data_IF_163220792727
#
_entry.id   IF_163220792727
#
_cell.length_a   1.000
_cell.length_b   1.000
_cell.length_c   1.000
_cell.angle_alpha   90.00
_cell.angle_beta   90.00
_cell.angle_gamma   90.00
#
_symmetry.space_group_name_H-M   'P 1'
#
loop_
_entity.id
_entity.type
_entity.pdbx_description
1 polymer ?
#
# COMPACT_ATOMS: atom_id res chain seq x y z
N UNK A 1 9.76 -21.18 -13.04
CA UNK A 1 11.11 -20.76 -12.98
C UNK A 1 10.63 -19.04 -13.97
N UNK A 2 10.93 -18.29 -12.92
CA UNK A 2 11.01 -17.23 -13.60
C UNK A 2 11.43 -16.26 -15.10
N UNK A 3 12.15 -17.52 -15.67
CA UNK A 3 12.39 -17.22 -16.82
C UNK A 3 11.00 -17.94 -17.83
N UNK A 4 10.60 -19.22 -17.27
CA UNK A 4 8.94 -19.13 -18.14
C UNK A 4 7.77 -18.44 -17.85
N UNK A 5 7.91 -16.91 -16.98
CA UNK A 5 7.18 -16.36 -16.74
C UNK A 5 7.24 -15.22 -18.03
N UNK A 6 8.78 -14.94 -17.75
CA UNK A 6 9.47 -13.70 -18.62
C UNK A 6 9.38 -14.50 -20.24
N UNK A 7 9.67 -15.20 -20.43
CA UNK A 7 8.97 -16.37 -22.01
C UNK A 7 7.34 -16.08 -22.09
N UNK A 8 6.90 -16.03 -21.19
CA UNK A 8 5.44 -16.13 -21.36
C UNK A 8 4.53 -15.08 -21.73
N UNK A 9 5.25 -13.85 -21.31
CA UNK A 9 4.83 -12.24 -21.45
C UNK A 9 5.69 -11.83 -22.55
N UNK A 10 6.85 -12.62 -23.24
CA UNK A 10 7.93 -11.85 -24.06
C UNK A 10 7.59 -12.37 -25.51
N UNK A 11 7.24 -13.67 -25.39
CA UNK A 11 7.00 -14.33 -26.41
C UNK A 11 8.49 -15.24 -27.10
N UNK A 12 9.93 -14.69 -26.32
CA UNK A 12 11.03 -15.17 -26.86
C UNK A 12 11.30 -16.65 -26.35
N UNK A 13 12.02 -16.65 -27.60
CA UNK A 13 12.39 -18.38 -27.86
C UNK A 13 13.00 -19.07 -26.53
N UNK A 14 12.98 -20.61 -26.35
CA UNK A 14 13.75 -20.64 -25.30
C UNK A 14 15.60 -20.94 -25.44
N UNK A 15 16.02 -20.22 -24.89
CA UNK A 15 17.81 -20.67 -24.62
C UNK A 15 18.58 -18.85 -25.07
N UNK A 16 17.80 -18.29 -24.84
CA UNK A 16 18.41 -16.37 -24.33
C UNK A 16 18.24 -16.03 -23.35
N UNK A 17 19.34 -15.62 -22.71
CA UNK A 17 19.27 -14.82 -21.23
C UNK A 17 18.64 -13.74 -21.54
N UNK A 18 17.53 -13.51 -20.50
CA UNK A 18 16.95 -12.60 -20.36
C UNK A 18 18.12 -11.20 -20.15
N UNK A 19 17.51 -9.80 -20.45
CA UNK A 19 18.14 -8.70 -19.71
C UNK A 19 17.86 -8.57 -18.40
N UNK A 20 18.02 -9.12 -17.39
CA UNK A 20 17.56 -8.73 -16.01
C UNK A 20 18.15 -7.33 -15.64
N UNK A 21 19.50 -7.25 -15.85
CA UNK A 21 19.90 -5.39 -15.45
C UNK A 21 19.24 -4.60 -16.11
N UNK A 22 19.11 -4.77 -17.35
CA UNK A 22 18.11 -3.61 -18.12
C UNK A 22 16.72 -3.47 -17.54
N UNK A 23 16.05 -4.73 -17.36
CA UNK A 23 14.80 -4.40 -16.66
C UNK A 23 14.94 -3.73 -15.04
N UNK A 24 15.87 -4.23 -14.25
CA UNK A 24 15.87 -3.38 -12.78
C UNK A 24 16.18 -1.43 -13.34
N UNK A 25 16.97 -1.63 -14.46
CA UNK A 25 17.65 0.01 -14.82
C UNK A 25 16.20 0.69 -14.91
N UNK A 26 15.21 -0.16 -15.82
CA UNK A 26 14.21 0.72 -15.98
C UNK A 26 13.22 0.84 -14.87
N UNK A 27 12.69 -0.51 -13.87
CA UNK A 27 12.30 -0.18 -12.79
C UNK A 27 12.52 0.96 -12.22
N UNK A 28 13.97 0.89 -11.54
CA UNK A 28 14.47 2.11 -10.82
C UNK A 28 14.35 3.47 -11.65
N UNK A 29 14.81 3.69 -12.83
CA UNK A 29 14.84 4.59 -13.84
C UNK A 29 12.86 5.41 -13.51
N UNK A 30 12.25 4.49 -13.64
CA UNK A 30 10.58 4.78 -13.88
C UNK A 30 10.25 5.21 -11.81
N UNK A 31 11.05 4.68 -10.86
CA UNK A 31 10.52 5.27 -9.53
C UNK A 31 11.41 6.66 -9.55
N UNK A 32 12.54 6.62 -9.90
CA UNK A 32 12.85 7.81 -9.70
C UNK A 32 12.13 9.18 -10.59
N UNK A 33 11.98 8.74 -11.68
CA UNK A 33 10.78 9.63 -12.18
C UNK A 33 9.70 9.90 -11.43
N UNK A 34 9.14 9.04 -10.55
CA UNK A 34 7.77 9.07 -10.28
C UNK A 34 8.44 10.17 -8.90
N UNK A 35 9.30 9.94 -8.49
CA UNK A 35 9.77 10.56 -6.84
C UNK A 35 9.77 12.60 -7.58
N UNK A 36 10.75 12.27 -8.59
CA UNK A 36 10.83 13.71 -9.23
C UNK A 36 10.18 14.43 -9.82
N UNK A 37 8.06 13.43 -10.20
CA UNK A 37 7.48 14.02 -10.49
C UNK A 37 7.02 14.71 -8.96
N UNK A 38 6.35 14.10 -8.15
CA UNK A 38 6.24 14.71 -7.34
C UNK A 38 7.12 15.79 -6.46
N UNK A 39 7.88 15.97 -6.77
CA UNK A 39 9.06 17.37 -6.18
C UNK A 39 8.50 18.04 -7.15
N UNK A 40 8.27 18.00 -8.81
CA UNK A 40 8.30 18.90 -9.51
C UNK A 40 6.83 19.69 -9.31
N UNK A 41 5.62 18.48 -9.28
CA UNK A 41 4.63 19.43 -8.57
C UNK A 41 4.72 20.41 -7.71
N UNK A 42 5.59 19.87 -6.72
CA UNK A 42 5.93 20.95 -5.11
C UNK A 42 6.14 21.99 -5.50
N UNK A 43 7.24 22.16 -6.48
CA UNK A 43 8.09 23.30 -6.69
C UNK A 43 6.75 24.36 -7.68
N UNK A 44 6.17 23.41 -8.85
CA UNK A 44 5.11 24.06 -9.45
C UNK A 44 4.03 24.69 -8.39
N UNK A 45 3.78 23.99 -7.19
CA UNK A 45 2.76 24.74 -5.93
C UNK A 45 3.45 25.67 -5.56
N UNK A 46 4.44 25.95 -5.26
CA UNK A 46 5.32 26.99 -4.91
C UNK A 46 5.88 26.35 -3.79
N UNK A 47 5.90 25.12 -3.15
CA UNK A 47 6.52 24.52 -2.50
C UNK A 47 8.36 24.10 -2.89
N UNK A 48 9.30 24.15 -1.83
CA UNK A 48 10.52 23.13 -1.72
C UNK A 48 10.57 22.20 -1.64
N UNK A 49 11.17 20.80 -2.58
CA UNK A 49 11.55 19.71 -2.32
C UNK A 49 12.84 19.70 -1.18
N UNK A 50 12.47 18.55 -0.45
CA UNK A 50 13.76 18.31 0.04
C UNK A 50 14.42 17.21 -0.46
N UNK A 51 14.97 16.12 0.10
CA UNK A 51 15.83 15.24 -1.03
C UNK A 51 15.69 14.05 -1.27
N UNK A 52 16.34 13.46 -1.96
CA UNK A 52 15.78 12.44 -2.70
C UNK A 52 16.29 11.11 -2.09
N UNK A 53 16.10 9.60 -1.98
CA UNK A 53 16.57 8.72 -1.33
C UNK A 53 16.13 7.37 -1.29
N UNK A 54 16.66 6.76 -0.63
CA UNK A 54 16.31 5.16 -0.21
C UNK A 54 15.34 4.52 0.99
N UNK A 55 14.17 4.52 0.94
CA UNK A 55 13.41 4.29 2.19
C UNK A 55 12.81 2.49 2.50
N UNK A 56 12.30 2.40 3.83
CA UNK A 56 11.29 1.19 3.51
C UNK A 56 10.15 1.63 3.72
N UNK A 57 9.73 1.56 2.66
CA UNK A 57 7.82 1.55 3.13
C UNK A 57 7.44 -0.05 3.47
N UNK A 58 7.05 -0.07 5.28
CA UNK A 58 6.69 -0.81 5.51
C UNK A 58 7.98 -2.06 5.90
N UNK A 59 8.01 -3.27 4.66
CA UNK A 59 8.98 -4.42 4.56
C UNK A 59 9.81 -3.98 3.34
N UNK A 60 9.46 -3.23 2.50
CA UNK A 60 9.92 -2.92 1.09
C UNK A 60 11.07 -1.76 1.13
N UNK A 61 11.82 -1.73 0.09
CA UNK A 61 12.58 -1.01 0.18
C UNK A 61 11.85 -0.09 -0.94
N UNK A 62 12.41 1.50 -1.11
CA UNK A 62 11.25 2.16 -1.99
C UNK A 62 12.10 3.58 -1.88
N UNK A 63 12.23 4.33 -3.50
CA UNK A 63 12.77 5.58 -3.18
C UNK A 63 11.34 6.48 -2.56
N UNK A 64 12.48 7.67 -2.56
CA UNK A 64 11.54 8.81 -2.00
C UNK A 64 11.98 9.84 -2.06
N UNK A 65 11.25 11.51 -2.60
CA UNK A 65 11.64 12.56 -2.39
C UNK A 65 10.65 13.30 -1.32
N UNK A 66 11.78 14.22 -0.21
CA UNK A 66 11.20 15.00 0.78
C UNK A 66 10.29 15.76 0.05
N UNK A 67 8.81 15.67 0.53
CA UNK A 67 7.82 16.64 -0.33
C UNK A 67 7.09 17.17 1.28
N UNK A 68 7.50 17.11 2.56
CA UNK A 68 6.96 17.38 3.80
C UNK A 68 6.44 18.62 3.51
N UNK A 69 7.20 19.72 2.57
CA UNK A 69 6.29 21.21 2.41
C UNK A 69 5.39 21.29 1.55
N UNK A 70 4.42 19.87 1.10
CA UNK A 70 3.12 20.12 0.55
C UNK A 70 1.93 19.95 1.59
N UNK A 71 2.64 20.06 2.85
CA UNK A 71 1.10 19.86 3.64
C UNK A 71 1.18 21.98 3.75
N UNK A 72 1.76 22.47 3.32
CA UNK A 72 1.22 24.18 2.97
C UNK A 72 0.71 24.53 2.03
N UNK A 73 0.89 23.81 1.34
CA UNK A 73 -0.10 24.12 -0.15
C UNK A 73 -1.24 24.08 -0.13
N UNK A 74 -2.22 25.29 -1.09
CA UNK A 74 -3.78 24.75 -1.01
C UNK A 74 -3.75 23.30 -1.59
N UNK A 75 -5.13 22.91 -0.95
CA UNK A 75 -5.34 21.42 -1.04
C UNK A 75 -5.63 20.79 -2.44
N UNK A 76 -5.89 21.78 -3.75
CA UNK A 76 -5.59 21.46 -4.97
C UNK A 76 -4.55 21.21 -5.60
N UNK A 77 -3.82 22.40 -5.19
CA UNK A 77 -1.87 21.51 -5.42
C UNK A 77 -1.50 20.67 -4.47
N UNK A 78 -1.61 19.79 -3.26
CA UNK A 78 -1.57 18.85 -3.01
C UNK A 78 -1.97 17.83 -3.54
N UNK A 79 -3.56 17.86 -3.94
CA UNK A 79 -3.89 16.86 -4.85
C UNK A 79 -3.04 16.35 -5.85
N UNK A 80 -2.64 17.45 -6.74
CA UNK A 80 -1.42 17.38 -7.83
C UNK A 80 -0.31 16.82 -7.26
N UNK A 81 0.49 17.21 -6.11
CA UNK A 81 1.18 16.98 -5.73
C UNK A 81 1.06 15.17 -5.50
N UNK A 82 0.12 14.80 -5.00
CA UNK A 82 -0.04 13.08 -4.66
C UNK A 82 -0.05 12.35 -5.53
N UNK A 83 -0.97 12.84 -6.97
CA UNK A 83 -1.16 12.17 -7.99
C UNK A 83 0.01 12.65 -8.89
N UNK A 84 0.89 13.17 -8.91
CA UNK A 84 2.24 13.78 -10.10
C UNK A 84 2.51 12.35 -9.91
N UNK A 85 3.26 11.75 -8.86
CA UNK A 85 4.24 10.54 -9.60
C UNK A 85 3.49 9.45 -9.76
N UNK A 86 2.02 9.02 -9.44
CA UNK A 86 1.71 8.30 -10.41
C UNK A 86 0.67 8.52 -12.00
N UNK A 87 0.95 9.59 -12.10
CA UNK A 87 1.05 10.18 -13.75
C UNK A 87 2.00 10.01 -14.52
N UNK A 88 3.48 10.44 -13.91
CA UNK A 88 4.49 9.82 -14.22
C UNK A 88 5.24 8.47 -14.67
N UNK A 89 4.67 7.74 -13.67
CA UNK A 89 5.23 6.42 -13.78
C UNK A 89 3.93 6.09 -14.87
N UNK A 90 2.93 5.86 -15.10
CA UNK A 90 2.15 6.46 -16.39
C UNK A 90 2.69 6.31 -17.29
N UNK A 91 2.79 7.59 -17.93
CA UNK A 91 3.52 8.16 -19.11
C UNK A 91 5.13 7.09 -19.14
N UNK A 92 5.85 6.79 -17.98
CA UNK A 92 7.15 6.47 -18.29
C UNK A 92 6.40 4.68 -18.74
N UNK A 93 6.02 4.05 -18.09
CA UNK A 93 5.06 2.80 -18.60
C UNK A 93 4.39 2.85 -19.66
N UNK A 94 3.85 4.17 -20.36
CA UNK A 94 3.03 4.04 -21.70
C UNK A 94 4.64 4.34 -22.70
N UNK A 95 5.39 4.93 -22.28
CA UNK A 95 6.84 5.25 -23.14
C UNK A 95 7.63 4.07 -23.62
N UNK A 96 7.81 3.11 -22.04
CA UNK A 96 8.27 1.66 -22.29
C UNK A 96 7.63 0.70 -23.15
N UNK A 97 6.08 0.69 -22.81
CA UNK A 97 5.03 -0.33 -23.50
C UNK A 97 5.11 -0.24 -25.40
N UNK A 98 4.91 1.36 -25.57
CA UNK A 98 5.30 1.56 -27.10
C UNK A 98 7.08 1.33 -27.53
N UNK A 99 8.04 1.44 -27.10
CA UNK A 99 9.27 1.59 -27.25
C UNK A 99 9.85 -0.21 -26.96
N UNK A 100 8.92 -1.30 -26.36
CA UNK A 100 9.31 -2.76 -26.52
C UNK A 100 8.62 -3.09 -27.94
N UNK A 101 7.07 -2.18 -28.13
CA UNK A 101 6.31 -2.75 -29.62
C UNK A 101 7.37 -2.79 -30.58
N UNK A 102 7.89 -0.93 -30.78
CA UNK A 102 8.34 -0.47 -31.96
C UNK A 102 9.82 -1.06 -31.81
N UNK A 103 10.50 -1.53 -31.17
CA UNK A 103 11.74 -1.60 -30.97
C UNK A 103 11.69 -3.27 -31.03
N UNK A 104 10.94 -4.25 -30.58
CA UNK A 104 10.80 -5.57 -30.52
C UNK A 104 11.63 -5.80 -29.13
N UNK A 105 11.81 -4.51 -28.41
CA UNK A 105 12.63 -5.03 -27.37
C UNK A 105 12.02 -5.66 -25.87
N UNK A 106 12.09 -7.14 -25.65
CA UNK A 106 10.73 -7.72 -24.67
C UNK A 106 10.82 -6.94 -23.45
N UNK A 107 12.81 -6.50 -22.83
CA UNK A 107 12.84 -5.91 -21.58
C UNK A 107 11.91 -5.08 -21.39
N UNK A 108 11.31 -4.53 -22.13
CA UNK A 108 10.95 -3.11 -22.13
C UNK A 108 9.57 -3.20 -21.94
N UNK A 109 8.73 -3.88 -22.86
CA UNK A 109 7.48 -4.86 -22.20
C UNK A 109 7.51 -5.28 -21.07
N UNK A 110 8.45 -5.93 -20.31
CA UNK A 110 7.85 -6.68 -19.14
C UNK A 110 8.70 -5.09 -18.08
N UNK A 111 9.22 -4.38 -18.30
CA UNK A 111 9.15 -3.34 -17.50
C UNK A 111 7.94 -2.39 -17.62
N UNK A 112 7.39 -2.22 -18.54
CA UNK A 112 6.35 -1.49 -18.50
C UNK A 112 5.07 -2.18 -18.02
N UNK A 113 4.67 -3.40 -17.71
CA UNK A 113 4.01 -4.51 -17.22
C UNK A 113 4.38 -4.18 -15.28
N UNK A 114 5.79 -4.04 -15.01
CA UNK A 114 6.18 -3.56 -13.74
C UNK A 114 5.96 -2.16 -13.20
N UNK A 115 5.93 -1.41 -13.86
CA UNK A 115 5.70 0.28 -13.98
C UNK A 115 3.94 -0.19 -13.70
N UNK A 116 3.38 -0.81 -14.41
CA UNK A 116 2.21 -0.72 -14.37
C UNK A 116 1.61 -1.55 -12.93
N UNK A 117 2.27 -2.20 -12.40
CA UNK A 117 2.05 -2.89 -11.02
C UNK A 117 2.10 -1.70 -9.60
N UNK A 118 3.57 -1.13 -10.46
CA UNK A 118 3.87 -0.34 -9.09
C UNK A 118 3.04 1.03 -8.80
N UNK A 119 2.13 1.54 -10.23
CA UNK A 119 1.35 2.45 -10.21
C UNK A 119 -0.01 1.96 -9.43
N UNK A 120 -0.50 0.38 -9.68
CA UNK A 120 -1.43 -0.26 -8.88
C UNK A 120 -1.08 -0.19 -6.99
N UNK A 121 0.21 -0.54 -7.10
CA UNK A 121 0.02 -0.48 -5.38
C UNK A 121 0.45 1.14 -4.98
N UNK A 122 1.03 1.94 -5.53
CA UNK A 122 1.09 3.33 -5.07
C UNK A 122 -0.21 3.85 -5.23
N UNK A 123 -1.41 3.38 -5.89
CA UNK A 123 -3.10 3.96 -5.52
C UNK A 123 -3.66 3.27 -4.59
N UNK A 124 -2.65 2.09 -3.83
CA UNK A 124 -3.43 1.13 -2.91
C UNK A 124 -3.64 2.05 -1.38
N UNK A 125 -4.99 2.79 -0.72
CA UNK A 125 -4.92 3.71 0.03
C UNK A 125 -4.52 2.95 1.32
N UNK A 126 -4.32 1.91 1.39
CA UNK A 126 -3.98 0.83 2.71
C UNK A 126 -2.47 1.34 3.37
N UNK A 127 -1.28 1.77 2.35
CA UNK A 127 -0.47 2.07 3.30
C UNK A 127 0.10 3.90 3.22
N UNK A 128 0.38 4.00 3.71
CA UNK A 128 0.62 5.68 3.48
C UNK A 128 1.46 6.15 2.07
N UNK A 129 0.97 5.23 1.12
CA UNK A 129 1.25 5.56 -0.45
C UNK A 129 0.81 7.01 -1.02
N UNK A 130 1.06 7.44 -2.22
CA UNK A 130 0.28 8.37 -2.94
C UNK A 130 -0.89 7.90 -2.91
N UNK A 131 -1.99 7.04 -3.10
CA UNK A 131 -3.09 6.85 -2.86
C UNK A 131 -3.74 6.67 -1.53
N UNK A 132 -2.82 6.92 -0.77
CA UNK A 132 -3.49 7.11 0.71
C UNK A 132 -3.69 8.48 1.22
N UNK A 133 -2.38 9.61 0.46
CA UNK A 133 -2.29 10.99 1.07
C UNK A 133 -3.47 11.57 -0.12
N UNK A 134 -3.70 11.29 -1.75
CA UNK A 134 -4.71 11.29 -2.55
C UNK A 134 -6.02 11.21 -1.75
N UNK A 135 -6.08 10.10 -1.01
CA UNK A 135 -7.59 9.88 -0.92
C UNK A 135 -7.95 10.77 0.27
N UNK A 136 -6.88 11.44 1.39
CA UNK A 136 -7.04 12.19 2.94
C UNK A 136 -7.08 13.50 1.90
N UNK A 137 -6.38 14.29 1.52
CA UNK A 137 -6.54 15.57 0.26
C UNK A 137 -8.05 15.82 -0.13
N UNK A 138 -8.58 14.55 -1.07
CA UNK A 138 -9.45 14.53 -1.75
C UNK A 138 -11.02 14.19 -0.67
N UNK A 139 -10.75 14.07 0.81
CA UNK A 139 -11.59 13.89 1.79
C UNK A 139 -11.33 15.32 2.87
N UNK A 140 -10.33 15.91 2.52
CA UNK A 140 -10.10 17.68 3.36
C UNK A 140 -9.73 16.83 4.82
N UNK A 141 -8.83 15.70 4.93
CA UNK A 141 -8.64 15.26 5.93
C UNK A 141 -7.11 15.19 6.09
N UNK A 142 -6.59 15.25 7.02
CA UNK A 142 -4.62 15.19 7.62
C UNK A 142 -4.10 14.52 7.87
N UNK A 143 -5.26 12.96 7.83
CA UNK A 143 -4.95 11.60 7.86
C UNK A 143 -6.34 10.90 8.42
N UNK A 144 -6.69 9.71 7.37
CA UNK A 144 -7.82 9.31 7.73
C UNK A 144 -8.42 8.43 9.08
N UNK A 145 -7.35 8.28 9.49
CA UNK A 145 -7.87 8.08 11.17
C UNK A 145 -8.09 8.56 11.99
N UNK A 146 -7.92 9.81 12.07
CA UNK A 146 -8.30 10.84 13.00
C UNK A 146 -9.93 11.15 12.14
N UNK A 147 -10.41 11.14 11.20
CA UNK A 147 -11.75 11.26 10.18
C UNK A 147 -12.39 10.85 11.10
N UNK A 148 -13.20 11.68 12.61
CA UNK A 148 -14.38 11.52 13.19
C UNK A 148 -15.75 11.37 12.11
N UNK A 149 -16.48 10.30 12.32
CA UNK A 149 -17.82 10.40 11.51
C UNK A 149 -19.05 11.11 12.28
N UNK A 150 -18.43 11.84 13.64
CA UNK A 150 -19.69 12.60 14.09
C UNK A 150 -19.96 13.20 13.07
N UNK A 151 -21.28 14.21 12.95
CA UNK A 151 -21.90 15.07 11.79
C UNK A 151 -21.68 14.29 10.05
N UNK A 152 -20.41 13.57 10.16
CA UNK A 152 -20.34 12.94 8.73
C UNK A 152 -21.41 12.41 7.84
N UNK A 153 -21.77 12.94 6.60
CA UNK A 153 -22.26 12.32 5.71
C UNK A 153 -22.27 10.60 5.71
N UNK A 154 -23.66 9.81 4.97
CA UNK A 154 -23.34 8.70 4.67
C UNK A 154 -22.70 8.16 3.78
N UNK A 155 -22.40 9.29 2.89
CA UNK A 155 -21.25 8.51 1.59
C UNK A 155 -19.63 8.56 2.40
N UNK A 156 -19.65 9.43 3.22
CA UNK A 156 -18.33 9.89 3.86
C UNK A 156 -18.01 8.35 5.17
N UNK A 157 -18.84 8.06 5.48
CA UNK A 157 -19.28 6.77 6.76
C UNK A 157 -18.62 6.05 5.55
N UNK A 158 -19.36 5.43 4.31
CA UNK A 158 -19.23 4.01 4.33
C UNK A 158 -18.09 4.21 3.14
N UNK A 159 -17.57 5.65 2.60
CA UNK A 159 -16.26 5.68 2.15
C UNK A 159 -14.89 5.09 3.40
N UNK A 160 -15.28 5.43 4.10
CA UNK A 160 -14.24 5.29 5.58
C UNK A 160 -14.43 3.90 5.92
N UNK A 161 -15.56 2.99 6.21
CA UNK A 161 -15.75 1.40 6.24
C UNK A 161 -15.15 0.72 5.36
N UNK A 162 -15.68 1.21 4.28
CA UNK A 162 -15.24 0.38 3.11
C UNK A 162 -13.54 0.52 2.77
N UNK A 163 -12.70 1.49 3.39
CA UNK A 163 -11.08 1.66 3.45
C UNK A 163 -10.79 0.45 4.47
N UNK A 164 -11.66 0.97 5.89
CA UNK A 164 -11.30 -0.08 6.95
C UNK A 164 -11.18 -1.13 6.57
N UNK A 165 -12.08 -1.77 6.05
CA UNK A 165 -12.27 -3.35 5.56
C UNK A 165 -10.93 -3.59 4.67
N UNK A 166 -10.97 -3.00 3.67
CA UNK A 166 -10.30 -2.99 2.94
C UNK A 166 -8.40 -3.16 3.26
N UNK A 167 -8.14 -2.34 4.16
CA UNK A 167 -6.88 -2.34 5.15
C UNK A 167 -6.63 -3.52 5.91
N UNK A 168 -8.06 -3.78 6.47
CA UNK A 168 -7.90 -5.30 7.42
C UNK A 168 -7.17 -6.83 6.55
N UNK A 169 -8.23 -6.26 5.07
CA UNK A 169 -8.04 -7.41 4.08
C UNK A 169 -6.83 -7.45 3.57
N UNK A 170 -5.94 -6.28 3.32
CA UNK A 170 -4.76 -6.15 2.58
C UNK A 170 -3.80 -6.37 3.60
N UNK A 171 -4.20 -6.20 4.96
CA UNK A 171 -2.74 -6.51 6.13
C UNK A 171 -2.88 -8.02 6.09
N UNK A 172 -4.28 -8.31 6.14
CA UNK A 172 -4.52 -10.35 6.42
C UNK A 172 -3.92 -11.07 5.00
N UNK A 173 -3.77 -10.38 3.55
CA UNK A 173 -3.48 -10.81 2.61
C UNK A 173 -2.08 -10.58 3.17
N UNK A 174 -1.53 -9.59 3.16
CA UNK A 174 -0.04 -9.34 3.28
C UNK A 174 0.71 -10.34 4.10
N UNK A 175 -0.02 -10.47 5.37
CA UNK A 175 0.66 -11.53 6.46
C UNK A 175 0.41 -12.86 5.98
N UNK A 176 -0.24 -12.84 5.09
CA UNK A 176 -0.26 -14.66 4.40
C UNK A 176 0.47 -14.93 3.37
N UNK A 177 1.20 -13.57 2.95
CA UNK A 177 1.93 -13.60 1.96
C UNK A 177 3.69 -13.43 2.43
N UNK A 178 3.81 -12.73 3.85
CA UNK A 178 5.18 -12.71 4.31
C UNK A 178 5.07 -14.27 4.87
N UNK A 179 3.92 -14.80 5.58
CA UNK A 179 4.24 -16.17 6.60
C UNK A 179 4.51 -17.28 5.01
N UNK A 180 3.83 -17.13 4.17
CA UNK A 180 4.23 -18.15 2.88
C UNK A 180 5.88 -17.82 2.56
N UNK A 181 6.07 -16.70 2.63
CA UNK A 181 7.61 -16.69 2.05
C UNK A 181 8.35 -17.23 3.03
N UNK A 182 8.22 -16.74 4.53
CA UNK A 182 8.81 -17.22 5.23
C UNK A 182 8.57 -18.82 5.96
N UNK A 183 7.80 -19.72 5.51
CA UNK A 183 7.72 -20.59 5.04
C UNK A 183 8.51 -21.49 4.03
N UNK A 184 8.58 -20.23 2.68
CA UNK A 184 9.52 -21.00 1.62
C UNK A 184 10.56 -20.96 2.07
N UNK A 185 11.40 -20.03 2.96
CA UNK A 185 12.63 -20.17 3.45
C UNK A 185 13.22 -20.71 3.96
N UNK A 186 11.96 -21.59 5.56
CA UNK A 186 12.20 -22.22 6.16
C UNK A 186 12.12 -23.81 5.74
N UNK A 187 11.35 -23.89 4.57
CA UNK A 187 11.15 -25.66 3.89
C UNK A 187 12.19 -25.65 3.28
N UNK A 188 13.55 -25.20 2.73
CA UNK A 188 14.56 -25.19 2.75
C UNK A 188 15.53 -25.99 3.86
N UNK A 189 14.71 -26.17 5.26
CA UNK A 189 15.07 -26.33 6.64
C UNK A 189 14.34 -27.50 6.88
N UNK A 190 14.36 -28.64 7.19
CA UNK A 190 13.12 -29.72 7.15
C UNK A 190 12.48 -30.06 8.41
N UNK A 191 12.37 -28.89 9.27
CA UNK A 191 11.95 -29.12 10.34
C UNK A 191 10.45 -28.19 11.10
N UNK A 192 9.57 -28.04 10.15
CA UNK A 192 8.36 -27.15 10.25
C UNK A 192 7.23 -27.21 10.57
N UNK A 193 7.10 -28.57 10.14
CA UNK A 193 5.62 -29.26 10.68
C UNK A 193 5.36 -29.05 12.10
N UNK A 194 6.50 -28.93 12.87
CA UNK A 194 5.90 -28.48 14.46
C UNK A 194 5.82 -27.53 14.53
N UNK A 195 6.27 -25.96 14.77
CA UNK A 195 6.29 -24.72 14.61
C UNK A 195 5.03 -24.50 14.31
N UNK A 196 4.66 -24.44 12.84
CA UNK A 196 3.55 -24.25 12.45
C UNK A 196 2.09 -24.28 12.97
N UNK A 197 2.06 -25.34 13.76
CA UNK A 197 1.56 -25.97 14.93
C UNK A 197 1.22 -25.29 16.17
N UNK A 198 2.12 -24.63 16.56
CA UNK A 198 2.47 -24.35 18.14
C UNK A 198 1.98 -22.46 17.57
N UNK A 199 2.21 -22.22 16.67
CA UNK A 199 2.39 -20.79 16.09
C UNK A 199 0.96 -20.83 15.92
N UNK A 200 0.14 -21.54 15.01
CA UNK A 200 -1.21 -21.36 14.70
C UNK A 200 -2.45 -21.25 15.94
N UNK A 201 -2.01 -22.21 16.77
CA UNK A 201 -2.62 -21.89 18.48
C UNK A 201 -1.90 -20.58 19.12
N UNK A 202 -1.08 -20.34 19.02
CA UNK A 202 -0.70 -18.81 20.11
C UNK A 202 -1.82 -17.96 19.07
N UNK A 203 -1.22 -17.87 17.96
CA UNK A 203 -2.20 -16.40 17.48
C UNK A 203 -4.06 -16.81 17.82
N UNK A 204 -4.41 -17.69 17.35
CA UNK A 204 -5.87 -18.36 18.29
C UNK A 204 -6.49 -18.46 19.42
N UNK A 205 -5.32 -18.14 20.52
CA UNK A 205 -5.40 -17.84 22.08
C UNK A 205 -5.40 -16.98 21.90
N UNK A 206 -4.35 -16.26 21.35
CA UNK A 206 -4.29 -14.82 21.46
C UNK A 206 -5.69 -13.88 20.87
N UNK A 207 -6.23 -13.97 19.94
CA UNK A 207 -7.70 -13.89 19.46
C UNK A 207 -8.34 -13.98 20.37
N UNK A 208 -8.65 -15.14 20.85
CA UNK A 208 -9.88 -15.40 22.10
C UNK A 208 -9.50 -14.64 23.28
N UNK A 209 -8.10 -14.25 23.74
CA UNK A 209 -8.42 -13.44 24.94
C UNK A 209 -8.56 -12.65 24.66
N UNK A 210 -8.35 -11.32 23.69
CA UNK A 210 -8.73 -10.22 22.86
C UNK A 210 -10.10 -10.25 23.01
N UNK A 211 -11.09 -11.13 22.18
CA UNK A 211 -12.66 -10.93 22.19
C UNK A 211 -12.86 -11.36 23.59
N UNK A 212 -12.45 -11.81 24.41
CA UNK A 212 -12.53 -12.01 25.44
C UNK A 212 -12.82 -10.99 26.58
N UNK A 213 -11.99 -10.14 26.46
CA UNK A 213 -11.46 -8.89 27.15
C UNK A 213 -12.56 -7.56 26.64
N UNK A 214 -12.92 -7.60 25.36
CA UNK A 214 -13.68 -6.98 24.78
C UNK A 214 -15.49 -7.43 24.87
N UNK A 215 -15.73 -8.37 25.13
CA UNK A 215 -16.71 -9.09 25.87
C UNK A 215 -17.25 -8.60 26.66
N UNK A 216 -16.02 -8.72 27.75
CA UNK A 216 -16.41 -8.65 29.57
C UNK A 216 -16.67 -7.13 29.47
N UNK A 217 -15.66 -6.30 28.59
CA UNK A 217 -16.02 -4.83 28.82
C UNK A 217 -17.30 -4.08 28.53
N UNK A 218 -17.93 -4.35 27.40
CA UNK A 218 -19.21 -4.54 26.83
C UNK A 218 -20.32 -4.90 27.54
N UNK A 219 -19.69 -6.34 28.18
CA UNK A 219 -21.12 -6.54 29.48
C UNK A 219 -20.89 -5.73 30.94
N UNK A 220 -19.93 -5.27 31.18
CA UNK A 220 -19.75 -4.73 32.51
C UNK A 220 -20.24 -2.88 32.23
N UNK A 221 -20.32 -2.61 30.73
CA UNK A 221 -20.65 -1.25 30.11
C UNK A 221 -21.94 -1.36 30.71
N UNK A 222 -22.78 -2.56 29.46
CA UNK A 222 -24.05 -2.50 29.71
C UNK A 222 -24.81 -2.53 30.97
N UNK A 223 -24.40 -3.20 32.03
CA UNK A 223 -24.41 -3.61 33.25
C UNK A 223 -24.74 -2.28 34.41
N UNK A 224 -23.66 -1.22 33.79
CA UNK A 224 -23.69 -0.60 34.72
C UNK A 224 -24.80 0.87 33.89
N UNK A 225 -24.96 0.63 32.60
CA UNK A 225 -25.99 1.41 32.26
C UNK A 225 -27.54 0.95 32.73
N UNK A 226 -27.65 -0.98 32.78
CA UNK A 226 -28.99 -0.83 33.15
C UNK A 226 -29.03 -0.76 35.10
N UNK A 227 -27.96 -0.81 35.70
CA UNK A 227 -27.82 -0.13 37.56
C UNK A 227 -28.05 1.34 37.48
N UNK A 228 -27.62 1.96 36.53
CA UNK A 228 -27.81 3.66 36.70
C UNK A 228 -29.57 3.85 35.96
N UNK A 229 -30.01 3.19 35.23
CA UNK A 229 -31.58 3.77 34.60
C UNK A 229 -32.56 2.82 35.78
N UNK A 230 -32.12 1.60 36.53
CA UNK A 230 -32.52 0.85 37.81
C UNK A 230 -33.13 2.58 39.19
N UNK A 231 -31.88 3.01 39.68
CA UNK A 231 -31.83 4.10 40.14
C UNK A 231 -32.39 5.34 40.11
N UNK A 232 -32.53 5.75 38.65
CA UNK A 232 -33.30 6.61 38.54
C UNK A 232 -35.14 6.84 38.23
N UNK A 233 -35.62 5.77 38.77
CA UNK A 233 -36.82 5.07 38.32
C UNK A 233 -37.55 5.17 40.02
N UNK A 234 -36.71 5.11 41.15
CA UNK A 234 -37.17 5.08 42.32
C UNK A 234 -36.31 6.42 42.89
N UNK A 235 -36.72 7.77 42.03
CA UNK A 235 -36.89 9.36 43.14
C UNK A 235 -37.80 9.41 42.08
#
# INVERSE_FOLDING_TARGET
GVGYLAAALTGMPPGRDFDWPGLVLCLVSAGLVHELGHAAALVRGGGRPGGVGIGMLFVFPALYCDVTAVALLPRRERVRVDAAGVAWHLAAGGGLALGGVVLGVPTLSVASWGVLAAVVWSLLPFLRTDGYWLLCDLLGARVLEELAPVGATWRLRAILIAWRVGYLLFLGFMTSVLIGRLKWLVSLSATWRSVERVCIILVVAFIGVVVSIHMVRRGVLLGRGVWRDARGRVQ
#
